data_IF_957563771326
#
_entry.id   IF_957563771326
#
_cell.length_a   1.000
_cell.length_b   1.000
_cell.length_c   1.000
_cell.angle_alpha   90.00
_cell.angle_beta   90.00
_cell.angle_gamma   90.00
#
_symmetry.space_group_name_H-M   'P 1'
#
loop_
_entity.id
_entity.type
_entity.pdbx_description
1 polymer ?
#
# COMPACT_ATOMS: atom_id res chain seq x y z
N UNK A 1 -45.26 -4.42 -10.99
CA UNK A 1 -44.14 -4.50 -9.73
C UNK A 1 -42.68 -4.16 -10.94
N UNK A 2 -41.80 -4.24 -9.67
CA UNK A 2 -40.39 -3.85 -10.42
C UNK A 2 -39.95 -5.06 -10.76
N UNK A 3 -38.85 -5.36 -11.88
CA UNK A 3 -38.34 -6.61 -11.93
C UNK A 3 -37.05 -6.35 -11.51
N UNK A 4 -36.36 -7.38 -10.97
CA UNK A 4 -34.69 -7.48 -10.34
C UNK A 4 -34.30 -8.05 -11.56
N UNK A 5 -32.85 -7.81 -11.77
CA UNK A 5 -31.77 -8.82 -12.14
C UNK A 5 -31.56 -10.07 -11.27
N UNK A 6 -31.57 -11.09 -11.55
CA UNK A 6 -31.64 -12.49 -10.93
C UNK A 6 -29.79 -12.90 -10.55
N UNK A 7 -29.61 -12.97 -9.42
CA UNK A 7 -28.77 -13.23 -9.03
C UNK A 7 -28.19 -14.90 -8.23
N UNK A 8 -26.91 -15.35 -8.22
CA UNK A 8 -27.33 -16.73 -7.74
C UNK A 8 -25.65 -16.42 -6.98
N UNK A 9 -25.45 -16.89 -5.49
CA UNK A 9 -24.46 -16.93 -4.62
C UNK A 9 -23.55 -18.29 -5.20
N UNK A 10 -24.35 -19.41 -5.50
CA UNK A 10 -23.90 -20.41 -5.69
C UNK A 10 -22.98 -20.69 -6.93
N UNK A 11 -22.32 -19.91 -7.51
CA UNK A 11 -21.32 -19.68 -8.62
C UNK A 11 -20.14 -19.43 -8.29
N UNK A 12 -19.47 -20.07 -9.48
CA UNK A 12 -18.34 -20.42 -8.87
C UNK A 12 -17.65 -19.51 -10.42
N UNK A 13 -16.40 -18.66 -9.96
CA UNK A 13 -15.96 -17.81 -10.81
C UNK A 13 -14.32 -17.48 -11.10
N UNK A 14 -13.63 -17.84 -12.15
CA UNK A 14 -12.71 -18.15 -12.35
C UNK A 14 -12.37 -16.39 -12.53
N UNK A 15 -11.20 -15.82 -12.05
CA UNK A 15 -10.74 -14.56 -12.41
C UNK A 15 -8.81 -14.35 -12.85
N UNK A 16 -8.64 -13.69 -13.96
CA UNK A 16 -8.06 -13.54 -14.11
C UNK A 16 -7.13 -12.08 -14.37
N UNK A 17 -6.32 -11.98 -12.80
CA UNK A 17 -5.69 -10.89 -12.55
C UNK A 17 -4.08 -10.68 -13.14
N UNK A 18 -4.27 -9.40 -13.86
CA UNK A 18 -2.55 -9.19 -14.08
C UNK A 18 -2.45 -7.66 -12.78
N UNK A 19 -1.61 -7.61 -12.20
CA UNK A 19 -1.03 -6.87 -11.14
C UNK A 19 -1.06 -5.66 -11.44
N UNK A 20 -0.11 -5.76 -12.67
CA UNK A 20 0.43 -4.01 -13.13
C UNK A 20 -0.70 -3.65 -13.53
N UNK A 21 -2.20 -3.84 -14.06
CA UNK A 21 -2.90 -3.67 -14.71
C UNK A 21 -3.86 -2.97 -13.75
N UNK A 22 -3.91 -3.16 -12.91
CA UNK A 22 -4.96 -2.86 -11.15
C UNK A 22 -4.08 -1.12 -10.98
N UNK A 23 -2.75 -1.31 -11.15
CA UNK A 23 -2.16 0.42 -10.91
C UNK A 23 -1.89 1.54 -12.37
N UNK A 24 -3.39 1.95 -12.57
CA UNK A 24 -3.71 2.24 -13.24
C UNK A 24 -3.29 3.44 -12.89
N UNK A 25 -2.52 4.71 -13.93
CA UNK A 25 -1.73 5.98 -14.42
C UNK A 25 -2.88 7.09 -14.23
N UNK A 26 -2.67 7.82 -13.09
CA UNK A 26 -3.69 9.03 -12.48
C UNK A 26 -4.29 8.72 -11.13
N UNK A 27 -3.70 7.34 -10.58
CA UNK A 27 -4.13 7.12 -9.39
C UNK A 27 -3.16 7.10 -8.47
N UNK A 28 -3.67 7.33 -7.10
CA UNK A 28 -2.67 7.43 -6.04
C UNK A 28 -1.51 6.10 -5.82
N UNK A 29 -2.46 4.96 -6.12
CA UNK A 29 -1.96 3.32 -5.95
C UNK A 29 -0.21 3.72 -6.85
N UNK A 30 -0.66 4.20 -8.47
CA UNK A 30 0.41 4.03 -9.91
C UNK A 30 1.25 5.00 -8.89
N UNK A 31 1.29 6.15 -8.00
CA UNK A 31 1.91 6.80 -7.60
C UNK A 31 3.00 6.28 -6.58
N UNK A 32 2.25 5.48 -6.08
CA UNK A 32 2.94 4.68 -4.76
C UNK A 32 4.19 3.62 -5.34
N UNK A 33 3.77 3.49 -6.64
CA UNK A 33 4.28 1.85 -6.91
C UNK A 33 5.44 2.95 -7.50
N UNK A 34 5.23 3.60 -8.19
CA UNK A 34 6.53 4.52 -9.78
C UNK A 34 7.31 4.98 -8.52
N UNK A 35 7.21 5.83 -7.71
CA UNK A 35 7.88 6.38 -6.87
C UNK A 35 8.68 5.57 -5.92
N UNK A 36 8.17 4.51 -5.37
CA UNK A 36 8.82 3.79 -4.65
C UNK A 36 10.10 2.74 -5.69
N UNK A 37 9.51 2.45 -6.84
CA UNK A 37 10.16 1.76 -7.68
C UNK A 37 11.23 2.34 -8.36
N UNK A 38 11.27 3.79 -8.76
CA UNK A 38 11.92 4.69 -9.43
C UNK A 38 12.70 5.87 -9.14
N UNK A 39 12.17 6.40 -7.97
CA UNK A 39 12.47 7.76 -7.33
C UNK A 39 12.47 7.67 -6.15
N UNK A 40 12.28 7.23 -5.60
CA UNK A 40 12.88 7.24 -3.96
C UNK A 40 14.26 6.94 -3.38
N UNK A 41 14.83 7.24 -2.89
CA UNK A 41 16.01 6.21 -1.87
C UNK A 41 15.42 5.93 -0.68
N UNK A 42 15.64 4.56 -0.79
CA UNK A 42 15.30 3.53 0.55
C UNK A 42 15.90 2.52 0.79
N UNK A 43 17.52 3.31 0.87
CA UNK A 43 18.24 3.14 1.41
C UNK A 43 18.46 3.13 3.08
N UNK A 44 17.59 3.51 3.99
CA UNK A 44 17.70 3.93 5.09
C UNK A 44 16.82 2.50 5.86
N UNK A 45 16.14 2.04 4.71
CA UNK A 45 14.94 0.79 5.44
C UNK A 45 15.63 -0.51 5.08
N UNK A 46 17.25 -0.57 4.35
CA UNK A 46 17.68 -2.00 4.09
C UNK A 46 18.16 -2.16 5.36
N UNK A 47 18.19 -3.45 5.86
CA UNK A 47 19.07 -4.13 6.78
C UNK A 47 20.68 -3.95 6.40
N UNK A 48 21.27 -3.61 7.59
CA UNK A 48 22.73 -3.61 7.28
C UNK A 48 22.93 -4.81 8.13
N UNK A 49 22.68 -6.06 7.90
CA UNK A 49 23.03 -7.53 8.38
C UNK A 49 23.60 -8.10 7.41
N UNK A 50 24.25 -9.15 7.46
CA UNK A 50 24.18 -10.60 7.07
C UNK A 50 23.15 -11.30 7.37
N UNK A 51 22.33 -11.80 6.96
CA UNK A 51 21.17 -12.55 7.47
C UNK A 51 21.00 -13.75 6.81
N UNK A 52 22.34 -14.02 5.71
CA UNK A 52 22.35 -15.53 4.95
C UNK A 52 22.29 -16.57 6.40
N UNK A 53 22.41 -16.67 7.37
CA UNK A 53 22.44 -17.53 8.41
C UNK A 53 20.89 -18.02 8.53
N UNK A 54 19.92 -17.55 8.38
CA UNK A 54 19.01 -17.59 9.05
C UNK A 54 17.74 -18.68 7.93
N UNK A 55 18.54 -18.30 6.35
CA UNK A 55 17.78 -19.50 5.48
C UNK A 55 16.43 -18.87 5.27
N UNK A 56 16.02 -17.73 6.02
CA UNK A 56 14.58 -17.36 5.79
C UNK A 56 15.18 -15.53 4.87
N UNK A 57 14.25 -15.53 4.10
CA UNK A 57 14.51 -14.52 3.41
C UNK A 57 13.58 -13.09 3.69
N UNK A 58 14.14 -12.07 4.15
CA UNK A 58 13.12 -10.69 4.42
C UNK A 58 12.49 -10.24 3.01
N UNK A 59 11.39 -9.78 3.37
CA UNK A 59 10.21 -9.12 2.94
C UNK A 59 11.05 -7.75 1.93
N UNK A 60 11.07 -7.43 0.98
CA UNK A 60 11.70 -6.45 0.69
C UNK A 60 11.26 -5.37 1.15
N UNK A 61 11.81 -4.32 1.63
CA UNK A 61 11.06 -2.87 2.43
C UNK A 61 10.03 -2.42 1.18
N UNK A 62 10.30 -2.36 -0.48
CA UNK A 62 9.76 -1.49 -0.74
C UNK A 62 8.34 -2.28 -1.14
N UNK A 63 7.94 -3.83 -0.98
CA UNK A 63 7.07 -3.93 -1.03
C UNK A 63 6.61 -3.89 0.50
N UNK A 64 6.89 -4.13 1.47
CA UNK A 64 6.03 -3.35 2.89
C UNK A 64 5.86 -1.52 2.58
N UNK A 65 6.76 -0.77 2.21
CA UNK A 65 6.24 0.55 1.84
C UNK A 65 4.86 0.69 1.28
N UNK A 66 5.11 0.18 -0.21
CA UNK A 66 3.76 0.07 -0.94
C UNK A 66 2.44 -0.18 -0.11
N UNK A 67 2.68 -1.45 0.75
CA UNK A 67 1.37 -1.31 1.34
C UNK A 67 1.00 -0.45 2.65
N UNK A 68 2.30 -0.05 3.18
CA UNK A 68 1.99 0.93 4.83
C UNK A 68 1.74 2.12 4.00
N UNK A 69 2.34 2.79 2.92
CA UNK A 69 1.75 4.07 2.47
C UNK A 69 0.37 3.77 1.64
N UNK A 70 0.13 2.91 1.02
CA UNK A 70 -1.31 2.85 0.59
C UNK A 70 -2.59 2.83 2.00
N UNK A 71 -2.09 2.14 2.80
CA UNK A 71 -3.11 2.11 3.84
C UNK A 71 -3.07 3.09 4.52
N UNK A 72 -2.21 4.20 4.63
CA UNK A 72 -2.70 5.44 5.23
C UNK A 72 -3.43 6.02 4.59
N UNK A 73 -2.89 6.04 3.45
CA UNK A 73 -4.24 7.05 2.30
C UNK A 73 -5.30 6.49 2.80
N UNK A 74 -5.35 5.27 3.03
CA UNK A 74 -7.38 4.78 3.18
C UNK A 74 -7.53 5.35 4.74
N UNK A 75 -6.60 5.68 5.61
CA UNK A 75 -6.80 5.96 6.87
C UNK A 75 -6.67 4.75 7.22
N UNK A 76 -6.49 3.37 7.08
CA UNK A 76 -5.60 2.15 7.59
C UNK A 76 -4.43 2.37 8.32
N UNK A 77 -4.71 1.44 9.63
CA UNK A 77 -2.96 2.03 10.36
C UNK A 77 -3.19 0.91 11.04
N UNK A 78 -4.01 -0.39 11.51
CA UNK A 78 -3.75 -1.58 11.83
C UNK A 78 -2.86 -2.15 11.15
N UNK A 79 -1.79 -2.95 11.65
CA UNK A 79 -1.18 -4.21 10.59
C UNK A 79 -2.05 -5.53 10.26
N UNK A 80 -3.32 -5.84 11.60
CA UNK A 80 -3.89 -6.82 11.33
C UNK A 80 -4.55 -6.47 9.78
N UNK A 81 -5.05 -5.24 9.99
CA UNK A 81 -6.17 -4.76 8.90
C UNK A 81 -5.27 -4.40 7.45
N UNK A 82 -3.95 -4.06 7.64
CA UNK A 82 -2.93 -4.11 6.59
C UNK A 82 -2.86 -5.84 5.51
N UNK A 83 -2.72 -6.54 6.95
CA UNK A 83 -2.30 -8.28 6.31
C UNK A 83 -3.81 -8.35 5.66
N UNK A 84 -4.84 -8.12 6.19
CA UNK A 84 -6.26 -8.29 5.88
C UNK A 84 -6.70 -7.93 4.46
N UNK A 85 -6.07 -6.70 4.30
CA UNK A 85 -6.07 -5.90 3.27
C UNK A 85 -5.70 -6.69 1.99
N UNK A 86 -4.17 -7.05 2.25
CA UNK A 86 -3.37 -7.91 1.45
C UNK A 86 -4.12 -9.39 0.97
N UNK A 87 -4.63 -10.05 1.70
CA UNK A 87 -5.57 -11.04 1.44
C UNK A 87 -6.90 -10.54 0.36
N UNK A 88 -7.43 -9.83 0.31
CA UNK A 88 -8.54 -9.52 0.12
C UNK A 88 -8.89 -8.24 -0.48
N UNK A 89 -7.84 -7.41 -0.88
CA UNK A 89 -8.07 -6.18 -2.20
C UNK A 89 -7.19 -6.12 -2.80
N UNK A 90 -8.01 -6.11 -4.24
CA UNK A 90 -7.13 -6.32 -5.05
C UNK A 90 -5.43 -5.05 -5.36
N UNK A 91 -6.17 -4.04 -4.79
CA UNK A 91 -5.14 -2.84 -5.14
C UNK A 91 -4.02 -3.21 -4.44
N UNK A 92 -4.22 -3.71 -3.03
CA UNK A 92 -3.29 -4.00 -2.14
C UNK A 92 -2.19 -5.35 -2.35
N UNK A 93 -3.22 -6.20 -3.08
CA UNK A 93 -2.53 -7.44 -4.16
C UNK A 93 -1.71 -7.03 -4.85
N UNK A 94 -1.96 -6.56 -5.52
CA UNK A 94 -0.98 -5.71 -7.00
C UNK A 94 0.23 -5.11 -6.41
N UNK A 95 -0.33 -3.76 -5.58
CA UNK A 95 0.91 -3.49 -4.79
C UNK A 95 2.19 -3.67 -4.06
N UNK A 96 1.36 -5.13 -3.49
CA UNK A 96 2.88 -6.11 -2.99
C UNK A 96 3.20 -7.41 -4.06
N UNK A 97 2.31 -7.26 -4.43
CA UNK A 97 2.33 -8.57 -5.97
C UNK A 97 2.25 -9.47 -5.51
N UNK A 98 1.10 -10.11 -4.77
CA UNK A 98 0.21 -11.01 -4.26
C UNK A 98 1.08 -11.49 -3.10
N UNK A 99 1.92 -10.87 -2.51
CA UNK A 99 2.72 -10.89 -1.40
C UNK A 99 1.78 -10.41 0.08
N UNK A 100 1.90 -11.38 1.02
CA UNK A 100 0.52 -11.38 2.47
C UNK A 100 1.80 -11.34 3.37
N UNK A 101 2.40 -10.16 4.04
CA UNK A 101 3.14 -10.32 4.86
C UNK A 101 2.48 -10.28 6.22
N UNK A 102 3.01 -11.03 7.28
CA UNK A 102 2.37 -11.41 8.68
C UNK A 102 2.35 -9.50 9.58
N UNK A 103 1.18 -9.91 9.91
CA UNK A 103 0.78 -8.35 10.89
C UNK A 103 2.48 -8.05 11.79
N UNK A 104 2.81 -9.29 12.38
CA UNK A 104 3.84 -8.33 13.04
C UNK A 104 4.89 -7.89 12.45
N UNK A 105 5.24 -8.62 11.50
CA UNK A 105 6.25 -8.37 10.22
C UNK A 105 6.45 -6.65 9.74
N UNK A 106 4.96 -6.30 9.65
CA UNK A 106 4.41 -5.10 9.44
C UNK A 106 4.72 -3.82 10.62
N UNK A 107 4.28 -4.33 11.78
CA UNK A 107 3.82 -3.51 12.81
C UNK A 107 5.64 -3.44 13.44
N UNK A 108 5.99 -4.57 12.95
CA UNK A 108 7.76 -4.35 13.73
C UNK A 108 8.84 -3.62 12.78
N UNK A 109 8.22 -3.07 11.34
CA UNK A 109 8.73 -2.41 10.37
C UNK A 109 8.37 -1.08 10.74
N UNK A 110 7.10 -0.85 10.99
CA UNK A 110 6.41 0.67 11.37
C UNK A 110 7.40 1.47 12.49
N UNK A 111 7.34 0.16 13.66
CA UNK A 111 8.42 0.81 15.03
C UNK A 111 9.70 0.88 14.47
N UNK A 112 10.14 0.01 13.82
CA UNK A 112 11.57 0.31 13.69
C UNK A 112 11.88 1.89 12.79
N UNK A 113 10.94 1.83 11.73
CA UNK A 113 11.08 2.88 11.06
C UNK A 113 10.14 4.13 11.12
N UNK A 114 9.86 4.29 12.18
CA UNK A 114 8.04 5.04 12.20
C UNK A 114 8.86 6.83 11.62
N UNK A 115 9.63 7.53 12.41
CA UNK A 115 10.01 8.73 11.32
C UNK A 115 10.28 8.38 9.98
N UNK A 116 11.34 7.97 9.76
CA UNK A 116 11.11 7.28 7.88
C UNK A 116 10.15 7.52 7.01
N UNK A 117 9.07 6.12 8.09
CA UNK A 117 8.00 6.09 6.82
C UNK A 117 7.30 7.40 6.59
N UNK A 118 6.90 7.85 7.90
CA UNK A 118 6.47 9.64 7.90
C UNK A 118 6.78 10.69 6.92
N UNK A 119 7.87 10.53 6.79
CA UNK A 119 8.55 11.53 6.01
C UNK A 119 8.41 10.94 4.62
N UNK A 120 8.31 9.52 4.10
CA UNK A 120 8.41 9.09 3.17
C UNK A 120 7.17 9.21 2.11
N UNK A 121 5.70 9.31 3.44
CA UNK A 121 4.46 9.35 3.36
C UNK A 121 4.31 10.85 2.48
N UNK A 122 4.92 11.86 3.42
CA UNK A 122 4.66 13.07 3.32
C UNK A 122 5.34 13.86 1.65
N UNK A 123 6.21 12.89 1.49
CA UNK A 123 7.06 13.30 0.07
C UNK A 123 6.33 12.62 -0.95
N UNK A 124 5.65 11.81 -0.85
CA UNK A 124 4.51 10.85 -1.69
C UNK A 124 3.29 11.80 -1.99
N UNK A 125 2.89 12.11 -1.26
CA UNK A 125 1.64 13.04 -0.54
C UNK A 125 1.93 14.47 -1.49
N UNK A 126 3.35 14.70 -1.21
CA UNK A 126 3.75 16.16 -1.93
C UNK A 126 3.63 16.43 -3.35
N UNK A 127 4.21 15.15 -4.02
CA UNK A 127 4.12 14.63 -5.12
C UNK A 127 3.16 14.56 -6.12
N UNK A 128 1.50 13.65 -5.39
CA UNK A 128 0.74 13.65 -5.72
C UNK A 128 -0.15 15.26 -6.28
N UNK A 129 0.68 15.80 -4.89
CA UNK A 129 -0.43 17.25 -4.86
C UNK A 129 0.01 17.93 -5.81
N UNK A 130 1.41 17.63 -6.13
CA UNK A 130 2.00 18.90 -7.24
C UNK A 130 1.52 18.45 -8.71
N UNK A 131 1.28 16.73 -9.14
CA UNK A 131 0.38 16.44 -10.20
C UNK A 131 -0.78 16.53 -10.18
N UNK A 132 -1.67 17.06 -9.05
CA UNK A 132 -2.99 16.66 -9.16
C UNK A 132 -3.98 15.51 -8.68
N UNK A 133 -2.82 14.80 -8.74
CA UNK A 133 -3.80 13.19 -8.47
C UNK A 133 -4.29 12.90 -6.63
N UNK A 134 -4.32 14.30 -6.15
CA UNK A 134 -5.26 14.24 -4.79
C UNK A 134 -6.26 14.98 -4.36
N UNK A 135 -7.17 14.36 -4.50
CA UNK A 135 -8.62 14.65 -4.88
C UNK A 135 -9.09 15.59 -3.42
N UNK A 136 -10.32 15.69 -3.03
CA UNK A 136 -10.51 16.08 -2.10
C UNK A 136 -10.92 15.20 -0.71
N UNK A 137 -11.21 13.68 -1.39
CA UNK A 137 -11.64 12.91 -0.43
C UNK A 137 -10.26 12.61 0.25
N UNK A 138 -8.92 12.24 -0.46
CA UNK A 138 -8.12 12.14 -0.15
C UNK A 138 -7.62 13.11 0.78
N UNK A 139 -7.69 14.87 0.58
CA UNK A 139 -7.26 15.51 1.64
C UNK A 139 -7.96 15.29 2.71
N UNK A 140 -9.63 14.89 2.86
CA UNK A 140 -10.29 14.97 4.06
C UNK A 140 -9.85 13.75 5.21
N UNK A 141 -8.69 12.53 4.06
CA UNK A 141 -8.81 11.61 4.85
C UNK A 141 -7.60 12.03 6.02
N UNK A 142 -6.93 12.75 5.41
CA UNK A 142 -5.35 12.99 5.82
C UNK A 142 -5.45 14.89 6.41
N UNK A 143 -6.75 15.39 6.15
CA UNK A 143 -7.09 16.79 6.88
C UNK A 143 -6.46 16.54 8.47
N UNK A 144 -6.63 15.63 9.20
CA UNK A 144 -6.37 15.78 10.54
C UNK A 144 -4.74 15.64 10.47
N UNK A 145 -3.94 15.26 9.88
CA UNK A 145 -2.61 15.00 9.62
C UNK A 145 -1.92 15.87 8.95
N UNK A 146 -2.25 16.37 7.94
CA UNK A 146 -1.93 17.52 7.63
C UNK A 146 -2.11 18.82 8.65
N UNK A 147 -1.16 19.67 8.46
CA UNK A 147 -1.91 21.13 9.32
C UNK A 147 -2.59 21.63 8.45
N UNK A 148 -3.38 21.80 8.59
CA UNK A 148 -4.20 22.88 7.82
C UNK A 148 -4.07 23.89 7.40
N UNK A 149 -3.47 24.17 6.61
CA UNK A 149 -2.84 25.86 6.74
C UNK A 149 -3.69 27.11 6.51
#
# INVERSE_FOLDING_TARGET
MPRFKPYNYDQDAMVVINYRHQLQPGTFEYAVHYLIEHKLDLSVFYPRYSNEDTGRRAYDPAILLKIILFAYSKGITSSREMQWCCETNIIFKALSCDTVPHFTTLAKFVSSHSDEIEELFEQVLLVCHDQGLLGNELFAIDGCKMPSN
#
